data_IF_310734744037
#
_entry.id   IF_310734744037
#
_cell.length_a   1.000
_cell.length_b   1.000
_cell.length_c   1.000
_cell.angle_alpha   90.00
_cell.angle_beta   90.00
_cell.angle_gamma   90.00
#
_symmetry.space_group_name_H-M   'P 1'
#
loop_
_entity.id
_entity.type
_entity.pdbx_description
1 polymer ?
#
# COMPACT_ATOMS: atom_id res chain seq x y z
N UNK A 1 -7.40 -9.28 11.34
CA UNK A 1 -7.76 -7.88 9.98
C UNK A 1 -8.81 -6.88 11.05
N UNK A 2 -7.46 -6.14 10.60
CA UNK A 2 -7.93 -4.47 11.65
C UNK A 2 -8.27 -3.19 10.77
N UNK A 3 -8.65 -2.44 11.05
CA UNK A 3 -9.09 -1.11 10.31
C UNK A 3 -7.95 -0.09 10.83
N UNK A 4 -6.60 0.37 10.39
CA UNK A 4 -6.05 1.04 10.96
C UNK A 4 -5.97 2.46 10.44
N UNK A 5 -5.69 3.67 11.25
CA UNK A 5 -5.06 4.57 10.51
C UNK A 5 -3.75 4.88 10.18
N UNK A 6 -3.85 6.00 9.14
CA UNK A 6 -2.07 6.23 9.03
C UNK A 6 -1.16 6.12 10.02
N UNK A 7 -1.47 6.59 10.97
CA UNK A 7 -0.12 6.69 12.27
C UNK A 7 -0.11 5.27 12.52
N UNK A 8 -1.38 4.00 12.94
CA UNK A 8 -1.08 3.20 13.59
C UNK A 8 -0.45 2.34 12.63
N UNK A 9 -0.14 2.52 11.02
CA UNK A 9 0.22 1.49 9.98
C UNK A 9 1.78 2.03 10.79
N UNK A 10 2.61 3.39 10.28
CA UNK A 10 3.57 3.25 10.67
C UNK A 10 4.02 2.96 11.64
N UNK A 11 3.23 3.13 13.05
CA UNK A 11 4.12 1.91 14.51
C UNK A 11 4.08 0.98 13.76
N UNK A 12 3.26 0.21 13.56
CA UNK A 12 3.49 -1.51 12.82
C UNK A 12 4.44 -1.74 12.31
N UNK A 13 4.97 -0.71 10.96
CA UNK A 13 5.92 -0.70 10.38
C UNK A 13 7.40 -0.86 10.79
N UNK A 14 7.34 -0.19 12.11
CA UNK A 14 8.82 -0.09 13.12
C UNK A 14 9.19 -1.54 13.46
N UNK A 15 8.35 -2.14 13.58
CA UNK A 15 8.49 -3.45 13.91
C UNK A 15 8.50 -4.49 12.85
N UNK A 16 8.23 -4.66 11.45
CA UNK A 16 8.01 -5.12 10.34
C UNK A 16 7.07 -5.03 9.61
N UNK A 17 7.24 -5.72 7.99
CA UNK A 17 6.15 -5.44 7.29
C UNK A 17 4.87 -6.00 7.71
N UNK A 18 4.07 -5.31 7.02
CA UNK A 18 2.74 -5.84 7.28
C UNK A 18 1.98 -5.61 5.96
N UNK A 19 1.40 -6.78 5.97
CA UNK A 19 -0.04 -7.45 5.03
C UNK A 19 -0.85 -6.56 5.12
N UNK A 20 -1.42 -6.32 3.85
CA UNK A 20 -2.79 -5.33 3.82
C UNK A 20 -3.84 -5.80 2.31
N UNK A 21 -4.69 -5.41 2.14
CA UNK A 21 -5.49 -5.57 1.43
C UNK A 21 -5.58 -4.02 0.85
N UNK A 22 -5.52 -4.31 -0.46
CA UNK A 22 -5.57 -2.47 -1.16
C UNK A 22 -6.25 -2.44 -2.05
N UNK A 23 -6.84 -1.75 -2.65
CA UNK A 23 -7.37 -1.29 -3.91
C UNK A 23 -6.74 -1.47 -5.34
N UNK A 24 -6.54 -1.93 -5.77
CA UNK A 24 -5.39 -2.00 -6.81
C UNK A 24 -5.89 -1.77 -7.93
N UNK A 25 -7.21 -0.92 -8.36
CA UNK A 25 -7.91 -0.31 -9.45
C UNK A 25 -6.67 -0.03 -10.18
N UNK A 26 -6.60 -0.28 -11.71
CA UNK A 26 -5.58 0.69 -12.84
C UNK A 26 -3.92 0.40 -11.93
N UNK A 27 -3.70 -0.77 -11.18
CA UNK A 27 -2.64 -0.77 -11.15
C UNK A 27 -1.32 -1.78 -11.86
N UNK A 28 -2.09 -2.42 -12.83
CA UNK A 28 -1.73 -3.18 -14.06
C UNK A 28 -0.64 -2.10 -15.23
N UNK A 29 -1.26 -0.83 -14.91
CA UNK A 29 -0.57 0.29 -16.11
C UNK A 29 0.70 0.90 -15.32
N UNK A 30 0.82 0.68 -14.13
CA UNK A 30 1.71 1.25 -13.29
C UNK A 30 3.73 1.43 -13.95
N UNK A 31 3.72 2.18 -13.83
CA UNK A 31 5.35 2.17 -14.59
C UNK A 31 6.25 2.41 -13.42
N UNK A 32 5.72 3.50 -12.70
CA UNK A 32 7.05 4.35 -11.59
C UNK A 32 6.38 5.74 -11.28
N UNK A 33 6.86 6.70 -10.46
CA UNK A 33 6.22 7.24 -9.29
C UNK A 33 5.37 7.14 -8.65
N UNK A 34 4.29 8.26 -7.95
CA UNK A 34 4.13 7.91 -7.16
C UNK A 34 2.53 8.09 -7.03
N UNK A 35 2.11 6.60 -7.14
CA UNK A 35 0.33 6.59 -7.45
C UNK A 35 -0.94 6.97 -6.41
N UNK A 36 -1.48 7.74 -7.15
CA UNK A 36 -2.35 8.36 -6.30
C UNK A 36 -4.10 7.42 -7.06
N UNK A 37 -4.67 6.71 -6.01
CA UNK A 37 -5.66 6.29 -6.50
C UNK A 37 -7.25 6.67 -6.46
N UNK A 38 -8.09 6.72 -7.08
CA UNK A 38 -8.86 7.60 -7.48
C UNK A 38 -10.10 6.62 -6.38
N UNK A 39 -10.32 7.37 -5.94
CA UNK A 39 -11.25 6.62 -4.24
C UNK A 39 -12.54 5.69 -4.79
N UNK A 40 -12.75 5.08 -3.86
CA UNK A 40 -13.92 4.41 -3.60
C UNK A 40 -14.04 2.75 -4.18
N UNK A 41 -13.03 2.91 -4.64
CA UNK A 41 -12.60 1.16 -5.20
C UNK A 41 -12.47 0.52 -4.14
N UNK A 42 -13.27 -0.96 -4.34
CA UNK A 42 -12.91 -1.96 -3.86
C UNK A 42 -11.84 -2.33 -3.18
N UNK A 43 -11.53 -3.10 -1.83
CA UNK A 43 -10.43 -3.79 -1.58
C UNK A 43 -10.38 -4.99 -2.88
N UNK A 44 -9.33 -5.47 -3.25
CA UNK A 44 -9.20 -6.40 -4.15
C UNK A 44 -8.07 -7.03 -4.16
N UNK A 45 -7.03 -6.48 -3.46
CA UNK A 45 -5.75 -7.22 -3.90
C UNK A 45 -4.68 -6.96 -2.63
N UNK A 46 -4.04 -8.44 -2.06
CA UNK A 46 -3.25 -8.79 -1.39
C UNK A 46 -1.67 -8.19 -1.09
N UNK A 47 -0.93 -7.22 -0.63
CA UNK A 47 0.19 -6.96 -1.01
C UNK A 47 0.85 -6.88 0.67
N UNK A 48 2.06 -6.20 0.38
CA UNK A 48 2.86 -6.44 1.24
C UNK A 48 3.48 -4.72 1.51
N UNK A 49 2.93 -4.03 2.60
CA UNK A 49 3.20 -3.16 2.62
C UNK A 49 5.07 -2.73 3.66
N UNK A 50 5.70 -2.28 2.88
CA UNK A 50 7.03 -2.05 3.58
C UNK A 50 8.07 -1.11 4.31
N UNK A 51 7.13 0.17 3.95
CA UNK A 51 7.92 1.58 4.79
C UNK A 51 6.84 2.42 4.48
N UNK A 52 7.19 3.65 4.48
CA UNK A 52 6.55 4.81 4.34
C UNK A 52 7.65 6.02 4.43
N UNK A 53 7.40 7.27 3.76
CA UNK A 53 7.77 8.83 3.81
C UNK A 53 6.89 9.53 3.98
N UNK A 54 7.42 11.01 4.47
CA UNK A 54 6.32 11.62 4.69
C UNK A 54 5.53 11.65 3.48
N UNK A 55 5.78 11.33 2.43
CA UNK A 55 4.75 11.60 1.05
C UNK A 55 4.10 10.74 0.70
N UNK A 56 4.56 9.19 0.58
CA UNK A 56 3.97 8.19 -0.25
C UNK A 56 4.63 7.11 0.86
N UNK A 57 3.64 5.58 0.66
CA UNK A 57 3.68 4.40 1.23
C UNK A 57 4.91 3.56 0.24
N UNK A 58 5.50 2.63 0.70
CA UNK A 58 6.07 1.40 -0.37
C UNK A 58 5.73 0.27 -0.18
N UNK A 59 4.73 -0.45 -1.19
CA UNK A 59 4.88 -1.13 -1.63
C UNK A 59 4.90 -2.48 -2.53
N UNK A 60 5.33 -3.98 -1.66
CA UNK A 60 6.06 -4.96 -2.61
C UNK A 60 4.63 -5.40 -3.05
N UNK A 61 4.51 -5.61 -4.55
CA UNK A 61 3.54 -6.14 -5.38
C UNK A 61 4.27 -7.46 -5.55
N UNK A 62 2.87 -8.81 -5.62
CA UNK A 62 3.75 -9.99 -6.43
C UNK A 62 3.69 -9.94 -8.00
N UNK A 63 3.43 -8.81 -8.40
CA UNK A 63 4.07 -9.35 -10.33
C UNK A 63 5.11 -9.01 -10.92
N UNK A 64 5.68 -9.25 -10.34
CA UNK A 64 7.31 -9.21 -10.59
C UNK A 64 8.16 -8.48 -11.22
N UNK A 65 9.04 -8.56 -11.38
CA UNK A 65 10.08 -7.07 -10.90
C UNK A 65 9.92 -6.83 -11.91
N UNK A 66 9.00 -6.81 -13.30
CA UNK A 66 9.04 -6.15 -14.26
C UNK A 66 7.95 -5.06 -14.58
N UNK A 67 7.44 -5.29 -13.22
CA UNK A 67 6.37 -4.59 -13.02
C UNK A 67 6.51 -2.92 -12.16
N UNK A 68 5.71 -1.99 -12.40
CA UNK A 68 6.25 -0.73 -11.56
C UNK A 68 7.46 -0.74 -11.22
N UNK A 69 8.03 -0.42 -9.79
CA UNK A 69 9.40 -0.05 -9.84
C UNK A 69 10.54 -1.02 -9.21
N UNK A 70 10.67 -2.33 -9.90
CA UNK A 70 11.05 -3.20 -10.12
C UNK A 70 10.44 -4.32 -8.71
N UNK A 71 9.54 -4.26 -9.04
CA UNK A 71 8.01 -4.72 -8.74
C UNK A 71 7.63 -3.96 -7.33
N UNK A 72 8.16 -2.91 -7.11
CA UNK A 72 7.35 -1.95 -5.70
C UNK A 72 6.32 -0.83 -6.50
N UNK A 73 5.24 -0.15 -5.77
CA UNK A 73 4.82 0.91 -5.91
C UNK A 73 4.93 1.90 -4.58
N UNK A 74 4.96 3.26 -4.99
CA UNK A 74 4.80 4.02 -4.45
C UNK A 74 3.46 4.89 -4.35
N UNK A 75 2.63 4.63 -3.26
CA UNK A 75 1.34 4.93 -3.38
C UNK A 75 1.53 6.16 -2.37
N UNK A 76 0.74 7.32 -2.57
CA UNK A 76 0.80 8.93 -2.25
C UNK A 76 0.29 9.00 -0.76
N UNK A 77 0.82 9.29 0.02
CA UNK A 77 0.42 9.56 1.83
C UNK A 77 -0.20 10.77 1.71
N UNK A 78 -1.02 11.30 0.61
CA UNK A 78 -1.27 12.55 1.17
C UNK A 78 -2.82 12.67 1.45
N UNK A 79 -3.55 11.42 1.02
CA UNK A 79 -4.89 11.40 1.78
C UNK A 79 -4.49 10.21 2.41
N UNK A 80 -5.40 10.30 3.48
CA UNK A 80 -5.74 10.12 4.74
C UNK A 80 -6.15 8.24 3.94
N UNK A 81 -6.09 7.03 4.55
CA UNK A 81 -6.02 6.23 3.98
C UNK A 81 -6.38 5.52 2.30
N UNK A 82 -5.17 6.44 1.77
CA UNK A 82 -5.81 6.44 0.48
C UNK A 82 -4.84 4.82 -0.03
N UNK A 83 -5.97 4.46 -1.17
CA UNK A 83 -6.06 3.42 -2.23
C UNK A 83 -6.52 2.17 -0.79
N UNK A 84 -7.16 2.66 0.08
CA UNK A 84 -7.73 1.99 1.34
C UNK A 84 -6.88 0.83 1.92
N UNK A 85 -5.65 1.83 2.01
CA UNK A 85 -4.58 1.14 2.87
C UNK A 85 -4.69 0.33 3.87
N UNK A 86 -5.24 1.46 4.83
CA UNK A 86 -5.51 0.73 6.64
C UNK A 86 -7.20 0.29 6.28
N UNK A 87 -7.85 -0.09 5.41
CA UNK A 87 -8.58 -1.28 5.76
C UNK A 87 -8.86 -2.47 6.30
N UNK A 88 -8.00 -3.37 5.58
CA UNK A 88 -7.92 -4.91 6.28
C UNK A 88 -6.08 -5.13 6.09
N UNK A 89 -5.76 -4.77 7.33
CA UNK A 89 -4.22 -4.67 7.73
C UNK A 89 -4.44 -6.07 8.59
N UNK A 90 -3.53 -7.08 8.70
CA UNK A 90 -2.97 -8.26 9.06
C UNK A 90 -1.43 -8.04 9.24
N UNK A 91 -1.47 -8.53 11.00
CA UNK A 91 -0.05 -7.70 11.65
C UNK A 91 0.53 -9.31 11.78
N UNK A 92 2.08 -9.15 10.80
CA UNK A 92 2.68 -10.65 10.49
C UNK A 92 4.15 -10.85 11.63
N UNK A 93 3.90 -10.34 12.80
CA UNK A 93 4.59 -10.32 13.96
C UNK A 93 4.26 -10.70 15.08
#
# INVERSE_FOLDING_TARGET
>A
MYDLSDNELKQLLQKGPVAISISATNWEDYAGGVFTCRNFDKVNHAVLLIGYTPSYWIIKNQWGLKWGESGFIRVSANRNNNCKIGTSAFVMF
#
